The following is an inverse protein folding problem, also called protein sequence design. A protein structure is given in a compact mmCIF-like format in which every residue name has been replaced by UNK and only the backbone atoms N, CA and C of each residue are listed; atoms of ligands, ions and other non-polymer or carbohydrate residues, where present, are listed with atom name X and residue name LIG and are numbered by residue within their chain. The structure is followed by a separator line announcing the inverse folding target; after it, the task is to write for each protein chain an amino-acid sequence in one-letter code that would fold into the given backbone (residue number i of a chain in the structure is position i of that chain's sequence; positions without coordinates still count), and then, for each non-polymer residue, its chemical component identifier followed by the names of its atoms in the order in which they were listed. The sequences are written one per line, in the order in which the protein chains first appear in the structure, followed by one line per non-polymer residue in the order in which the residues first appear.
data_IF_552035067698
#
_entry.id   IF_552035067698
#
_cell.length_a   1.000
_cell.length_b   1.000
_cell.length_c   1.000
_cell.angle_alpha   90.00
_cell.angle_beta   90.00
_cell.angle_gamma   90.00
#
_symmetry.space_group_name_H-M   'P 1'
#
loop_
_entity.id
_entity.type
_entity.pdbx_description
1 polymer ?
#
# COMPACT_ATOMS: atom_id res chain seq x y z
N UNK A 1 1.53 -9.67 4.99
CA UNK A 1 0.38 -8.94 4.32
C UNK A 1 0.29 -7.59 4.19
N UNK A 2 0.73 -6.92 3.14
CA UNK A 2 0.66 -5.61 2.87
C UNK A 2 -0.84 -5.43 2.72
N UNK A 3 -1.39 -4.13 3.21
CA UNK A 3 -2.88 -3.46 2.77
C UNK A 3 -2.58 -2.03 2.10
N UNK A 4 -2.61 -1.99 0.84
CA UNK A 4 -3.19 -0.21 0.65
C UNK A 4 -4.66 0.46 0.85
N UNK A 5 -4.75 1.38 1.48
CA UNK A 5 -6.08 2.05 1.93
C UNK A 5 -7.18 0.93 2.35
N UNK A 6 -7.11 -0.05 3.38
CA UNK A 6 -7.38 -1.17 3.80
C UNK A 6 -7.55 -2.40 3.05
N UNK A 7 -7.18 -2.25 1.85
CA UNK A 7 -7.84 -3.25 0.41
C UNK A 7 -6.41 -4.16 0.67
N UNK A 8 -6.34 -5.59 0.74
CA UNK A 8 -5.62 -6.64 0.92
C UNK A 8 -4.32 -6.92 -0.42
N UNK A 9 -3.24 -6.74 -0.56
CA UNK A 9 -2.83 -6.94 -1.65
C UNK A 9 -1.97 -8.31 -1.92
N UNK A 10 -2.59 -8.78 -2.71
CA UNK A 10 -1.38 -10.31 -2.92
C UNK A 10 -1.05 -10.34 -3.92
N UNK A 11 -1.19 -8.86 -5.45
CA UNK A 11 -0.02 -9.28 -6.57
C UNK A 11 0.79 -8.79 -5.87
N UNK A 12 2.22 -9.04 -6.28
CA UNK A 12 3.20 -8.78 -6.60
C UNK A 12 3.87 -7.34 -7.19
N UNK A 13 3.37 -7.77 -8.71
CA UNK A 13 3.49 -6.77 -9.73
C UNK A 13 2.44 -5.63 -9.81
N UNK A 14 1.44 -5.67 -8.98
CA UNK A 14 0.18 -4.65 -8.82
C UNK A 14 0.78 -2.85 -8.80
N UNK A 15 0.47 -2.18 -10.23
CA UNK A 15 1.14 -0.77 -10.19
C UNK A 15 0.14 0.44 -9.88
N UNK A 16 0.76 0.85 -8.98
CA UNK A 16 -0.46 1.86 -8.58
C UNK A 16 0.12 3.35 -9.52
N UNK A 17 -1.01 3.98 -9.81
CA UNK A 17 -0.89 5.10 -10.16
C UNK A 17 -0.43 6.27 -9.48
N UNK A 18 0.01 7.20 -10.12
CA UNK A 18 0.70 8.73 -9.08
C UNK A 18 -0.45 9.22 -8.20
N UNK A 19 0.25 9.49 -6.91
CA UNK A 19 -0.72 9.47 -6.02
C UNK A 19 -0.24 9.32 -4.52
N UNK A 20 -1.03 9.48 -3.50
CA UNK A 20 -0.46 9.01 -2.18
C UNK A 20 -1.61 7.98 -1.86
N UNK A 21 -0.70 7.29 -0.78
CA UNK A 21 -1.11 6.27 -0.53
C UNK A 21 -0.46 5.38 0.56
N UNK A 22 -1.73 5.42 2.07
CA UNK A 22 -1.39 4.85 2.82
C UNK A 22 -1.64 3.24 2.67
N UNK A 23 -0.15 2.65 2.91
CA UNK A 23 0.46 1.19 3.11
C UNK A 23 0.19 0.57 4.80
N UNK A 24 -0.15 -0.10 4.83
CA UNK A 24 -0.24 -0.99 6.27
C UNK A 24 0.67 -2.39 5.81
N UNK A 25 1.75 -2.72 6.85
CA UNK A 25 2.82 -3.91 6.91
C UNK A 25 2.03 -4.46 8.56
N UNK A 26 1.40 -5.60 7.69
CA UNK A 26 1.31 -6.54 9.00
C UNK A 26 0.57 -5.79 9.75
N UNK A 27 0.21 -6.00 11.19
CA UNK A 27 -0.85 -5.09 12.18
C UNK A 27 -0.30 -4.05 12.65
N UNK A 28 1.00 -3.52 12.94
CA UNK A 28 0.97 -2.15 13.53
C UNK A 28 2.07 -1.26 13.16
N UNK A 29 2.48 -1.81 11.80
CA UNK A 29 3.43 -0.76 10.99
C UNK A 29 2.84 -0.27 9.75
N UNK A 30 2.77 1.26 9.31
CA UNK A 30 1.57 2.02 8.97
C UNK A 30 2.75 3.08 7.94
N UNK A 31 2.87 2.90 6.37
CA UNK A 31 3.59 4.05 5.78
C UNK A 31 2.84 4.79 4.92
N UNK A 32 2.89 6.48 4.65
CA UNK A 32 2.03 7.36 3.90
C UNK A 32 3.47 7.10 2.90
N UNK A 33 3.03 6.42 1.39
CA UNK A 33 3.58 6.97 0.39
C UNK A 33 3.04 8.16 -0.73
N UNK A 34 3.91 8.51 -1.13
CA UNK A 34 3.63 9.64 -2.57
C UNK A 34 4.56 8.92 -3.86
N UNK A 35 3.90 8.59 -4.54
CA UNK A 35 4.42 8.25 -5.73
C UNK A 35 3.98 8.90 -7.34
N UNK A 36 4.93 9.96 -7.60
CA UNK A 36 5.79 11.02 -8.26
C UNK A 36 5.55 10.43 -9.70
#
# INVERSE_FOLDING_TARGET
GVRVDSSVVSDKGLKLGAGTYVLQVGKRKFARVTLT
#
